data_IF_455129651400
#
_entry.id   IF_455129651400
#
_cell.length_a   1.000
_cell.length_b   1.000
_cell.length_c   1.000
_cell.angle_alpha   90.00
_cell.angle_beta   90.00
_cell.angle_gamma   90.00
#
_symmetry.space_group_name_H-M   'P 1'
#
loop_
_entity.id
_entity.type
_entity.pdbx_description
1 polymer ?
#
# COMPACT_ATOMS: atom_id res chain seq x y z
N UNK A 1 -29.47 -1.43 -34.24
CA UNK A 1 -28.89 -0.54 -33.45
C UNK A 1 -28.71 -1.62 -32.32
N UNK A 2 -27.90 -2.81 -31.86
CA UNK A 2 -28.02 -3.38 -30.60
C UNK A 2 -26.63 -3.28 -30.34
N UNK A 3 -25.70 -2.55 -30.23
CA UNK A 3 -24.35 -2.95 -29.99
C UNK A 3 -24.44 -3.08 -28.63
N UNK A 4 -23.49 -4.22 -28.53
CA UNK A 4 -23.22 -5.03 -27.13
C UNK A 4 -23.29 -3.98 -25.69
N UNK A 5 -23.81 -3.52 -25.36
CA UNK A 5 -23.64 -2.59 -24.73
C UNK A 5 -22.65 -3.04 -23.18
N UNK A 6 -22.17 -4.03 -22.81
CA UNK A 6 -21.93 -4.68 -22.00
C UNK A 6 -20.18 -5.05 -22.41
N UNK A 7 -20.25 -5.59 -23.78
CA UNK A 7 -19.03 -6.77 -24.45
C UNK A 7 -18.04 -5.20 -24.82
N UNK A 8 -18.92 -4.21 -25.46
CA UNK A 8 -18.06 -2.98 -26.33
C UNK A 8 -17.18 -1.93 -24.58
N UNK A 9 -17.74 -2.23 -24.09
CA UNK A 9 -17.61 -1.52 -22.68
C UNK A 9 -15.87 -2.16 -22.52
N UNK A 10 -16.29 -3.78 -21.80
CA UNK A 10 -14.58 -4.56 -21.63
C UNK A 10 -14.31 -4.07 -22.02
N UNK A 11 -14.07 -3.98 -23.54
CA UNK A 11 -12.99 -4.15 -24.51
C UNK A 11 -12.63 -2.97 -24.35
N UNK A 12 -13.11 -1.97 -24.47
CA UNK A 12 -12.80 -0.51 -24.10
C UNK A 12 -11.78 -0.47 -22.91
N UNK A 13 -12.12 -0.82 -21.90
CA UNK A 13 -11.39 -1.03 -20.73
C UNK A 13 -9.95 -1.14 -20.50
N UNK A 14 -9.21 -1.52 -21.80
CA UNK A 14 -7.71 -1.26 -21.68
C UNK A 14 -7.85 0.10 -21.54
N UNK A 15 -7.65 0.69 -20.58
CA UNK A 15 -6.91 2.43 -20.05
C UNK A 15 -6.27 2.42 -19.91
N UNK A 16 -5.22 2.42 -20.57
CA UNK A 16 -3.41 2.67 -20.78
C UNK A 16 -3.13 3.69 -19.90
N UNK A 17 -4.41 4.82 -19.51
CA UNK A 17 -4.16 5.90 -19.13
C UNK A 17 -4.23 5.83 -17.53
N UNK A 18 -4.43 4.76 -17.08
CA UNK A 18 -4.86 4.31 -15.48
C UNK A 18 -3.79 4.24 -15.29
N UNK A 19 -2.81 3.54 -15.81
CA UNK A 19 -1.34 2.82 -15.20
C UNK A 19 -0.50 3.96 -14.12
N UNK A 20 -0.25 4.82 -15.00
CA UNK A 20 0.56 5.84 -14.09
C UNK A 20 -0.19 6.48 -12.83
N UNK A 21 -1.77 6.88 -12.72
CA UNK A 21 -2.19 6.94 -11.61
C UNK A 21 -2.01 6.53 -10.86
N UNK A 22 -2.22 4.78 -11.04
CA UNK A 22 -1.97 3.70 -9.79
C UNK A 22 -0.80 3.48 -9.41
N UNK A 23 0.51 3.67 -10.37
CA UNK A 23 1.87 3.94 -10.00
C UNK A 23 2.46 4.71 -8.58
N UNK A 24 1.63 5.85 -9.80
CA UNK A 24 1.62 7.38 -8.35
C UNK A 24 1.36 7.34 -6.89
N UNK A 25 -0.19 6.39 -7.01
CA UNK A 25 -0.79 6.52 -5.98
C UNK A 25 0.32 4.86 -5.32
N UNK A 26 0.64 4.21 -5.82
CA UNK A 26 1.51 3.37 -4.91
C UNK A 26 3.05 4.06 -4.15
N UNK A 27 3.69 5.26 -4.66
CA UNK A 27 4.10 5.75 -4.81
C UNK A 27 4.21 7.01 -3.47
N UNK A 28 2.95 7.47 -3.26
CA UNK A 28 1.94 8.21 -2.53
C UNK A 28 2.18 7.87 -1.16
N UNK A 29 1.94 6.68 -1.43
CA UNK A 29 1.51 5.93 -0.22
C UNK A 29 2.85 5.16 0.60
N UNK A 30 3.96 5.08 -0.07
CA UNK A 30 5.23 5.35 0.28
C UNK A 30 6.05 5.93 1.17
N UNK A 31 5.79 7.30 0.37
CA UNK A 31 6.29 8.02 0.59
C UNK A 31 5.55 8.74 2.63
N UNK A 32 4.14 8.20 2.59
CA UNK A 32 3.61 8.52 3.71
C UNK A 32 4.08 8.01 4.26
N UNK A 33 3.96 6.31 4.09
CA UNK A 33 4.70 5.68 5.43
C UNK A 33 6.04 5.76 5.57
N UNK A 34 6.95 6.40 4.89
CA UNK A 34 8.01 6.84 5.14
C UNK A 34 8.20 8.09 5.98
N UNK A 35 7.25 9.02 5.70
CA UNK A 35 6.85 10.41 6.87
C UNK A 35 6.74 9.69 8.00
N UNK A 36 5.46 8.92 8.11
CA UNK A 36 5.05 8.58 9.54
C UNK A 36 6.37 7.44 10.38
N UNK A 37 7.03 7.01 9.66
CA UNK A 37 8.06 6.25 10.28
C UNK A 37 8.92 7.53 10.84
N UNK A 38 9.03 8.36 10.05
CA UNK A 38 10.00 9.56 10.69
C UNK A 38 9.43 9.87 11.87
N UNK A 39 8.19 10.27 12.04
CA UNK A 39 7.16 10.95 13.08
C UNK A 39 7.20 9.41 14.87
N UNK A 40 7.58 8.02 14.39
CA UNK A 40 7.43 7.26 14.82
C UNK A 40 8.54 7.09 15.39
N UNK A 41 10.40 7.82 14.75
CA UNK A 41 11.05 7.86 15.41
C UNK A 41 11.33 9.39 16.26
N UNK A 42 10.53 9.74 16.18
CA UNK A 42 10.57 11.11 17.47
C UNK A 42 9.61 10.64 18.79
N UNK A 43 9.29 9.36 18.62
CA UNK A 43 8.57 9.25 19.80
C UNK A 43 7.46 9.06 20.33
N UNK A 44 6.35 9.67 18.87
CA UNK A 44 5.00 9.33 19.52
C UNK A 44 4.43 8.22 19.33
N UNK A 45 3.74 7.83 20.44
CA UNK A 45 3.08 7.12 20.91
C UNK A 45 2.10 6.20 19.28
N UNK A 46 1.25 7.72 19.32
CA UNK A 46 -0.04 7.54 18.15
C UNK A 46 0.65 6.88 16.86
N UNK A 47 1.81 7.50 16.42
CA UNK A 47 2.42 7.20 15.42
C UNK A 47 2.31 5.42 14.86
N UNK A 48 2.58 5.10 16.06
CA UNK A 48 2.58 3.24 15.70
C UNK A 48 0.87 2.88 15.44
N UNK A 49 -0.11 3.27 16.12
CA UNK A 49 -1.30 2.67 16.13
C UNK A 49 -1.61 3.67 13.99
N UNK A 50 -0.92 4.63 13.84
CA UNK A 50 -1.23 4.95 12.43
C UNK A 50 -0.84 4.12 11.45
N UNK A 51 0.90 3.98 11.71
CA UNK A 51 1.50 3.47 11.04
C UNK A 51 0.78 1.51 10.70
N UNK A 52 0.34 1.50 12.22
CA UNK A 52 -0.01 -0.11 11.58
C UNK A 52 -0.90 -0.45 10.92
N UNK A 53 -2.81 1.06 11.14
CA UNK A 53 -3.43 1.31 10.34
C UNK A 53 -3.00 1.33 8.82
N UNK A 54 -2.32 2.11 8.55
CA UNK A 54 -1.58 2.86 7.00
C UNK A 54 -0.98 0.83 5.89
N UNK A 55 -0.26 0.57 7.26
CA UNK A 55 0.84 -0.72 7.05
C UNK A 55 -0.40 -2.07 6.43
N UNK A 56 -1.71 -2.29 7.22
CA UNK A 56 -2.80 -3.21 7.24
C UNK A 56 -3.39 -3.00 6.01
N UNK A 57 -3.83 -1.54 5.71
CA UNK A 57 -5.03 -0.99 4.69
C UNK A 57 -3.88 -0.82 3.38
N UNK A 58 -2.94 -0.96 3.86
CA UNK A 58 -1.57 -0.79 2.08
C UNK A 58 -2.22 -2.51 2.11
N UNK A 59 -1.45 -3.46 2.57
CA UNK A 59 -1.71 -4.67 2.37
C UNK A 59 -2.75 -4.95 1.59
N UNK A 60 -4.12 -4.60 2.50
CA UNK A 60 -5.49 -5.05 1.96
C UNK A 60 -5.54 -4.92 0.64
N UNK A 61 -5.10 -3.23 0.21
CA UNK A 61 -5.66 -2.66 -1.17
C UNK A 61 -4.93 -3.08 -2.05
N UNK A 62 -3.36 -3.63 -1.48
CA UNK A 62 -2.11 -4.34 -2.46
C UNK A 62 -2.80 -6.41 -2.62
N UNK A 63 -3.56 -6.72 -1.92
CA UNK A 63 -4.11 -8.34 -2.02
C UNK A 63 -5.09 -7.98 -2.56
N UNK A 64 -6.48 -6.73 -2.92
CA UNK A 64 -7.45 -7.04 -3.61
C UNK A 64 -6.96 -6.15 -5.26
N UNK A 65 -6.07 -5.75 -5.06
CA UNK A 65 -5.33 -5.34 -6.70
C UNK A 65 -4.74 -6.48 -6.83
N UNK A 66 -4.38 -7.84 -6.47
CA UNK A 66 -3.77 -8.82 -6.86
C UNK A 66 -5.11 -9.81 -7.61
N UNK A 67 -6.01 -9.77 -6.50
CA UNK A 67 -7.55 -10.51 -6.74
C UNK A 67 -8.21 -9.69 -8.02
N UNK A 68 -8.13 -8.84 -8.37
CA UNK A 68 -8.58 -8.00 -9.51
C UNK A 68 -8.20 -8.49 -10.81
N UNK A 69 -7.46 -9.41 -10.91
CA UNK A 69 -6.92 -9.98 -12.38
C UNK A 69 -6.31 -8.52 -12.82
N UNK A 70 -5.46 -8.00 -12.16
CA UNK A 70 -4.92 -6.60 -12.86
C UNK A 70 -3.53 -6.94 -13.69
N UNK A 71 -3.23 -6.20 -14.70
CA UNK A 71 -1.74 -6.78 -15.75
C UNK A 71 -0.81 -6.79 -14.26
N UNK A 72 0.33 -7.58 -15.49
CA UNK A 72 1.68 -8.21 -14.25
C UNK A 72 2.48 -7.06 -13.87
N UNK A 73 2.27 -5.89 -14.20
CA UNK A 73 3.00 -4.77 -13.37
C UNK A 73 2.54 -4.52 -12.12
N UNK A 74 1.25 -4.62 -11.71
CA UNK A 74 0.67 -4.46 -10.73
C UNK A 74 0.65 -5.30 -9.78
N UNK A 75 0.53 -6.66 -10.46
CA UNK A 75 1.25 -8.04 -9.08
C UNK A 75 2.34 -7.79 -9.07
N UNK A 76 3.35 -7.37 -9.48
CA UNK A 76 5.01 -6.76 -8.83
C UNK A 76 5.07 -5.94 -7.81
N UNK A 77 4.77 -4.64 -8.43
CA UNK A 77 4.24 -3.62 -7.54
C UNK A 77 3.27 -3.61 -5.95
N UNK A 78 2.85 -4.04 -6.41
CA UNK A 78 1.47 -4.47 -4.82
C UNK A 78 2.63 -5.98 -3.89
N UNK A 79 3.21 -6.66 -4.50
CA UNK A 79 4.17 -7.49 -4.11
C UNK A 79 5.62 -6.79 -3.14
N UNK A 80 6.16 -5.86 -4.18
CA UNK A 80 6.90 -4.93 -3.15
C UNK A 80 6.22 -4.40 -2.41
N UNK A 81 4.93 -3.61 -2.21
CA UNK A 81 4.39 -2.51 -1.41
C UNK A 81 4.25 -3.73 0.00
N UNK A 82 3.71 -5.34 0.03
CA UNK A 82 3.40 -6.12 0.69
C UNK A 82 4.79 -6.39 1.35
N UNK A 83 5.78 -6.81 0.79
CA UNK A 83 7.12 -6.82 1.85
C UNK A 83 7.37 -5.43 2.59
N UNK A 84 7.44 -4.86 2.04
CA UNK A 84 7.67 -2.87 2.33
C UNK A 84 6.74 -2.92 3.67
N UNK A 85 5.46 -3.36 3.30
CA UNK A 85 4.64 -3.30 4.97
C UNK A 85 4.89 -4.21 5.60
N UNK A 86 5.31 -5.13 5.85
CA UNK A 86 5.50 -6.16 6.19
C UNK A 86 7.10 -6.15 7.07
N UNK A 87 7.91 -5.33 6.16
CA UNK A 87 9.23 -5.20 6.97
C UNK A 87 8.81 -3.94 8.13
N UNK A 88 8.53 -2.90 7.69
CA UNK A 88 8.39 -2.14 8.27
C UNK A 88 7.10 -2.58 9.61
N UNK A 89 6.02 -3.45 9.57
CA UNK A 89 5.39 -4.08 10.58
C UNK A 89 6.76 -5.00 11.69
N UNK A 90 7.15 -5.54 10.91
CA UNK A 90 8.30 -6.14 11.88
C UNK A 90 9.35 -5.45 12.55
N UNK A 91 9.73 -4.23 11.80
CA UNK A 91 10.54 -3.10 12.61
C UNK A 91 9.73 -2.62 13.26
N UNK A 92 8.47 -2.38 13.34
CA UNK A 92 7.35 -1.80 14.45
C UNK A 92 7.09 -2.87 15.64
N UNK A 93 7.69 -3.83 15.97
CA UNK A 93 7.03 -4.99 16.27
C UNK A 93 8.38 -5.24 17.07
N UNK A 94 9.33 -4.89 16.36
CA UNK A 94 10.71 -5.41 16.87
C UNK A 94 10.50 -4.80 18.48
N UNK A 95 11.67 -5.53 19.06
CA UNK A 95 11.93 -5.48 21.26
C UNK A 95 12.41 -4.21 21.23
N UNK A 96 13.42 -3.57 20.25
CA UNK A 96 14.63 -2.76 20.06
C UNK A 96 13.39 -1.42 20.18
N UNK A 97 12.21 -1.15 19.36
CA UNK A 97 11.32 -0.25 19.23
C UNK A 97 10.51 -0.20 20.32
N UNK A 98 10.05 -1.67 20.87
CA UNK A 98 9.03 -1.53 22.46
C UNK A 98 10.12 -1.06 23.45
N UNK A 99 11.15 -1.18 23.60
CA UNK A 99 12.39 -0.65 25.08
C UNK A 99 12.30 0.33 24.98
N UNK A 100 12.21 1.45 23.61
CA UNK A 100 12.35 2.88 23.56
C UNK A 100 11.50 3.71 24.00
N UNK A 101 10.27 3.41 24.67
CA UNK A 101 9.19 3.58 24.96
C UNK A 101 8.93 3.06 26.24
N UNK A 102 9.45 2.20 26.94
CA UNK A 102 9.12 1.66 27.88
C UNK A 102 10.13 2.47 29.04
N UNK A 103 10.97 3.03 28.96
CA UNK A 103 12.46 4.16 29.19
C UNK A 103 12.21 5.64 29.60
N UNK A 104 10.81 6.10 28.71
CA UNK A 104 10.28 7.70 28.81
C UNK A 104 9.17 7.52 29.73
#
# INVERSE_FOLDING_TARGET
MREGGIEAVETTLSVPGFVPVVVTSFVVLLMLLGVMAVFFREGFTWARVCLGVIAVFGIFLAVLSIASGIPTLFTVLSGVMIVLCVLLLVFLLHPSTTRYFREV
#
